data_IF_067135531521
#
_entry.id   IF_067135531521
#
_cell.length_a   1.000
_cell.length_b   1.000
_cell.length_c   1.000
_cell.angle_alpha   90.00
_cell.angle_beta   90.00
_cell.angle_gamma   90.00
#
_symmetry.space_group_name_H-M   'P 1'
#
loop_
_entity.id
_entity.type
_entity.pdbx_description
1 polymer ?
#
# COMPACT_ATOMS: atom_id res chain seq x y z
N UNK A 1 24.39 -21.34 -6.53
CA UNK A 1 23.10 -20.99 -5.82
C UNK A 1 21.98 -20.44 -6.70
N UNK A 2 21.16 -21.38 -7.08
CA UNK A 2 20.05 -21.44 -8.42
C UNK A 2 19.53 -19.71 -8.05
N UNK A 3 19.81 -19.04 -9.52
CA UNK A 3 19.79 -17.85 -9.77
C UNK A 3 18.11 -17.71 -10.15
N UNK A 4 17.65 -16.71 -8.98
CA UNK A 4 16.17 -16.27 -9.20
C UNK A 4 16.18 -15.05 -10.23
N UNK A 5 15.06 -15.45 -11.67
CA UNK A 5 14.98 -14.06 -12.08
C UNK A 5 13.91 -14.00 -11.72
N UNK A 6 13.90 -12.66 -11.58
CA UNK A 6 13.21 -11.46 -11.18
C UNK A 6 11.84 -11.29 -12.72
N UNK A 7 10.55 -11.50 -12.71
CA UNK A 7 10.08 -11.17 -13.70
C UNK A 7 8.91 -10.09 -13.22
N UNK A 8 8.87 -8.69 -13.13
CA UNK A 8 8.11 -8.00 -12.97
C UNK A 8 6.97 -7.96 -13.45
N UNK A 9 7.11 -8.09 -14.64
CA UNK A 9 5.54 -7.84 -15.53
C UNK A 9 4.44 -8.83 -14.91
N UNK A 10 4.96 -9.79 -14.83
CA UNK A 10 4.40 -11.36 -13.99
C UNK A 10 3.51 -10.95 -12.73
N UNK A 11 4.67 -10.33 -11.71
CA UNK A 11 4.12 -9.66 -10.32
C UNK A 11 3.03 -8.60 -10.86
N UNK A 12 3.17 -7.42 -11.46
CA UNK A 12 1.96 -6.85 -11.66
C UNK A 12 1.23 -7.12 -12.22
N UNK A 13 1.13 -7.95 -13.36
CA UNK A 13 -0.28 -8.54 -14.26
C UNK A 13 -1.28 -9.31 -13.18
N UNK A 14 -0.55 -10.34 -11.99
CA UNK A 14 -0.77 -11.14 -11.48
C UNK A 14 -1.33 -10.41 -10.15
N UNK A 15 -1.32 -9.43 -9.91
CA UNK A 15 -2.10 -8.41 -8.75
C UNK A 15 -2.72 -7.57 -9.29
N UNK A 16 -3.10 -7.13 -10.65
CA UNK A 16 -3.70 -6.11 -11.44
C UNK A 16 -4.89 -7.34 -11.37
N UNK A 17 -4.68 -8.17 -11.95
CA UNK A 17 -5.67 -9.30 -12.50
C UNK A 17 -6.65 -9.73 -11.06
N UNK A 18 -5.41 -9.94 -9.87
CA UNK A 18 -6.04 -10.51 -8.45
C UNK A 18 -7.37 -9.42 -7.88
N UNK A 19 -6.73 -8.14 -8.20
CA UNK A 19 -7.52 -6.44 -7.67
C UNK A 19 -8.46 -6.43 -8.16
N UNK A 20 -8.30 -6.83 -9.51
CA UNK A 20 -9.62 -6.24 -10.42
C UNK A 20 -10.88 -7.55 -10.20
N UNK A 21 -10.06 -8.65 -10.14
CA UNK A 21 -11.52 -9.98 -10.06
C UNK A 21 -12.24 -9.85 -8.94
N UNK A 22 -11.40 -9.34 -7.65
CA UNK A 22 -12.10 -9.32 -6.29
C UNK A 22 -13.06 -8.40 -6.51
N UNK A 23 -12.69 -7.02 -7.19
CA UNK A 23 -13.65 -5.95 -7.03
C UNK A 23 -14.47 -5.79 -8.23
N UNK A 24 -14.82 -6.50 -9.03
CA UNK A 24 -15.58 -6.80 -9.94
C UNK A 24 -16.52 -7.76 -9.55
N UNK A 25 -16.07 -8.87 -8.92
CA UNK A 25 -17.02 -9.90 -8.30
C UNK A 25 -17.49 -9.00 -6.98
N UNK A 26 -17.21 -8.12 -6.39
CA UNK A 26 -17.85 -6.90 -5.44
C UNK A 26 -18.81 -6.23 -5.81
N UNK A 27 -19.00 -5.87 -7.19
CA UNK A 27 -19.71 -5.04 -7.60
C UNK A 27 -21.04 -5.99 -8.63
N UNK A 28 -20.44 -7.23 -8.74
CA UNK A 28 -21.58 -7.92 -8.94
C UNK A 28 -22.78 -8.53 -7.73
N UNK A 29 -22.02 -8.30 -6.11
CA UNK A 29 -22.23 -8.89 -5.24
C UNK A 29 -23.70 -7.98 -4.70
N UNK A 30 -23.51 -6.26 -5.17
CA UNK A 30 -24.15 -5.28 -5.10
C UNK A 30 -24.83 -4.63 -3.29
N UNK A 31 -24.84 -5.16 -2.44
CA UNK A 31 -25.35 -4.96 -1.40
C UNK A 31 -24.88 -6.21 -0.08
N UNK A 32 -24.25 -5.27 1.23
CA UNK A 32 -24.11 -5.95 1.87
C UNK A 32 -23.21 -6.81 2.36
N UNK A 33 -22.47 -7.53 3.19
CA UNK A 33 -21.55 -8.05 3.74
C UNK A 33 -20.33 -8.10 2.53
N UNK A 34 -21.22 -9.70 1.37
CA UNK A 34 -20.34 -9.71 0.29
C UNK A 34 -19.57 -8.30 -0.29
N UNK A 35 -20.37 -7.24 -0.61
CA UNK A 35 -19.79 -6.38 -1.29
C UNK A 35 -18.22 -5.49 -0.38
N UNK A 36 -19.06 -5.53 1.20
CA UNK A 36 -17.42 -4.94 2.09
C UNK A 36 -16.19 -6.24 1.74
N UNK A 37 -16.40 -7.49 2.07
CA UNK A 37 -15.44 -8.51 2.19
C UNK A 37 -14.92 -8.23 1.04
N UNK A 38 -15.23 -8.52 -0.57
CA UNK A 38 -14.59 -8.35 -1.75
C UNK A 38 -13.92 -7.10 -1.95
N UNK A 39 -14.27 -5.51 -1.74
CA UNK A 39 -13.67 -4.67 -1.66
C UNK A 39 -12.54 -4.67 -0.69
N UNK A 40 -12.18 -5.36 0.75
CA UNK A 40 -11.15 -5.59 1.64
C UNK A 40 -10.41 -6.65 1.06
N UNK A 41 -10.83 -7.73 -0.07
CA UNK A 41 -10.15 -8.87 -0.69
C UNK A 41 -9.06 -8.41 -1.69
N UNK A 42 -9.78 -7.63 -2.73
CA UNK A 42 -9.26 -6.62 -3.50
C UNK A 42 -7.99 -5.37 -2.89
N UNK A 43 -8.30 -5.10 -2.01
CA UNK A 43 -7.00 -4.07 -1.30
C UNK A 43 -6.06 -5.42 -0.66
N UNK A 44 -6.60 -6.09 0.15
CA UNK A 44 -5.54 -6.99 0.41
C UNK A 44 -4.57 -7.84 -0.36
N UNK A 45 -4.98 -8.19 -1.42
CA UNK A 45 -4.40 -8.65 -3.11
C UNK A 45 -3.21 -8.36 -3.31
N UNK A 46 -2.71 -7.11 -3.43
CA UNK A 46 -1.56 -6.64 -3.42
C UNK A 46 -0.21 -7.30 -2.55
N UNK A 47 -0.73 -7.40 -1.55
CA UNK A 47 -0.14 -7.86 -0.47
C UNK A 47 0.13 -9.55 -0.48
N UNK A 48 -1.14 -9.64 -0.23
CA UNK A 48 -1.00 -11.22 -0.39
C UNK A 48 0.08 -11.83 -1.59
N UNK A 49 0.03 -11.22 -3.04
CA UNK A 49 0.72 -11.52 -4.15
C UNK A 49 1.86 -11.27 -3.76
N UNK A 50 2.32 -10.27 -2.91
CA UNK A 50 3.80 -9.85 -3.15
C UNK A 50 4.49 -11.34 -1.75
N UNK A 51 3.94 -11.80 -0.94
CA UNK A 51 4.24 -12.61 -0.42
C UNK A 51 3.70 -13.36 -0.44
N UNK A 52 2.99 -14.28 -1.25
CA UNK A 52 3.50 -15.19 -2.08
C UNK A 52 4.37 -15.08 -3.15
N UNK A 53 4.88 -14.24 -3.66
CA UNK A 53 5.64 -13.94 -4.70
C UNK A 53 6.76 -14.09 -4.21
N UNK A 54 7.25 -13.81 -2.81
CA UNK A 54 8.82 -13.52 -2.04
C UNK A 54 9.00 -15.01 -1.81
N UNK A 55 8.00 -15.56 -1.01
CA UNK A 55 7.89 -17.14 -0.65
C UNK A 55 8.12 -18.41 -1.62
N UNK A 56 7.54 -18.09 -2.55
CA UNK A 56 7.69 -18.75 -3.92
C UNK A 56 9.08 -18.78 -4.50
N UNK A 57 9.77 -17.72 -4.35
CA UNK A 57 11.12 -17.19 -5.11
C UNK A 57 12.31 -18.53 -4.46
N UNK A 58 12.12 -19.19 -3.38
CA UNK A 58 13.07 -20.12 -3.10
C UNK A 58 13.85 -19.43 -2.68
N UNK A 59 14.02 -18.36 -2.35
CA UNK A 59 15.53 -17.19 -2.33
C UNK A 59 15.80 -17.20 -0.58
N UNK A 60 16.67 -18.20 0.45
CA UNK A 60 16.70 -18.08 1.51
C UNK A 60 16.99 -16.52 2.04
N UNK A 61 17.91 -15.94 1.30
CA UNK A 61 18.08 -14.62 1.94
C UNK A 61 17.32 -13.48 1.64
N UNK A 62 16.43 -13.56 0.62
CA UNK A 62 15.56 -12.86 0.55
C UNK A 62 14.33 -12.95 1.42
N UNK A 63 14.01 -13.87 1.55
CA UNK A 63 12.63 -14.06 2.81
C UNK A 63 13.25 -13.74 4.21
N UNK A 64 14.72 -14.24 4.53
CA UNK A 64 15.14 -13.49 5.92
C UNK A 64 15.31 -11.91 5.59
N UNK A 65 15.82 -11.10 4.26
CA UNK A 65 15.29 -9.74 4.88
C UNK A 65 14.23 -8.99 4.56
N UNK A 66 13.02 -9.92 3.96
CA UNK A 66 11.49 -9.46 4.11
C UNK A 66 11.04 -9.53 5.31
N UNK A 67 11.20 -10.84 6.04
CA UNK A 67 11.00 -10.83 7.64
C UNK A 67 11.75 -9.89 8.63
N UNK A 68 12.54 -9.40 8.27
CA UNK A 68 13.64 -8.82 9.11
C UNK A 68 13.17 -7.31 8.68
N UNK A 69 12.66 -6.85 7.67
CA UNK A 69 11.85 -5.64 7.20
C UNK A 69 10.39 -5.69 7.60
N UNK A 70 9.50 -6.66 7.98
CA UNK A 70 8.28 -6.87 8.32
C UNK A 70 8.40 -6.68 9.90
N UNK A 71 9.55 -7.35 10.58
CA UNK A 71 9.74 -7.30 12.14
C UNK A 71 10.53 -6.07 12.78
N UNK A 72 10.58 -5.48 11.64
CA UNK A 72 11.94 -3.98 11.65
C UNK A 72 11.12 -2.81 11.49
N UNK A 73 9.74 -2.34 11.65
CA UNK A 73 9.16 -2.00 11.65
C UNK A 73 9.40 -0.77 12.59
N UNK A 74 10.52 -1.10 13.96
CA UNK A 74 11.03 -0.06 14.76
C UNK A 74 11.64 0.63 14.13
N UNK A 75 12.16 1.02 13.13
CA UNK A 75 13.17 2.01 12.54
C UNK A 75 12.91 2.74 11.57
N UNK A 76 11.52 3.36 11.84
CA UNK A 76 11.13 4.60 11.50
C UNK A 76 11.53 5.75 12.16
N UNK A 77 12.70 6.76 11.96
CA UNK A 77 12.77 7.67 12.51
C UNK A 77 11.47 8.50 13.05
N UNK A 78 10.78 9.27 13.70
CA UNK A 78 9.79 9.43 14.52
C UNK A 78 9.78 11.31 13.78
N UNK A 79 11.06 11.54 13.55
CA UNK A 79 11.07 12.75 12.37
C UNK A 79 10.86 12.77 11.42
N UNK A 80 10.58 12.08 10.31
CA UNK A 80 10.06 11.98 8.92
C UNK A 80 8.52 11.10 9.15
N UNK A 81 8.40 10.97 10.35
CA UNK A 81 7.02 10.93 10.63
C UNK A 81 6.40 12.51 10.32
N UNK A 82 6.72 13.14 11.50
CA UNK A 82 5.78 14.37 11.46
C UNK A 82 6.39 15.08 10.59
N UNK A 83 7.11 15.09 9.36
CA UNK A 83 7.78 16.06 8.41
C UNK A 83 6.91 15.64 7.37
N UNK A 84 6.61 14.04 7.00
CA UNK A 84 4.94 14.38 6.48
C UNK A 84 3.79 14.36 6.83
N UNK A 85 3.38 14.12 7.82
CA UNK A 85 2.24 14.82 8.52
C UNK A 85 2.12 16.46 8.74
N UNK A 86 3.22 17.32 8.50
CA UNK A 86 3.26 18.66 8.27
C UNK A 86 2.85 19.15 6.88
N UNK A 87 3.60 18.32 5.97
CA UNK A 87 3.68 18.76 4.86
C UNK A 87 2.11 18.01 4.16
N UNK A 88 1.72 17.26 4.62
CA UNK A 88 0.15 16.96 4.19
C UNK A 88 -0.58 18.16 4.86
N UNK A 89 -0.24 18.48 5.91
CA UNK A 89 -1.62 19.70 6.38
C UNK A 89 -1.32 20.62 5.50
N UNK A 90 -0.16 20.98 5.27
CA UNK A 90 0.33 22.26 4.89
C UNK A 90 -0.60 21.92 3.34
N UNK A 91 -0.66 21.25 2.56
CA UNK A 91 -1.12 20.98 0.64
C UNK A 91 -1.96 20.99 1.56
N UNK A 92 -2.78 20.32 2.22
CA UNK A 92 -4.52 20.32 2.51
C UNK A 92 -4.91 22.09 2.82
N UNK A 93 -4.02 22.34 3.63
CA UNK A 93 -4.63 23.81 4.13
C UNK A 93 -3.84 24.68 3.12
N UNK A 94 -3.25 24.90 1.98
CA UNK A 94 -3.10 25.35 1.05
C UNK A 94 -4.49 24.83 -0.02
N UNK A 95 -4.39 24.06 -0.31
CA UNK A 95 -6.04 23.59 -1.24
C UNK A 95 -7.07 24.10 -0.85
N UNK A 96 -7.56 23.97 0.45
CA UNK A 96 -8.77 24.77 0.92
C UNK A 96 -8.84 26.15 0.86
N UNK A 97 -7.49 26.76 0.82
CA UNK A 97 -7.31 28.47 1.19
C UNK A 97 -7.50 28.88 -0.36
N UNK A 98 -6.99 28.21 -1.04
CA UNK A 98 -7.09 28.21 -2.82
C UNK A 98 -8.17 28.44 -3.07
N UNK A 99 -9.26 27.27 -2.60
CA UNK A 99 -10.51 26.86 -2.98
C UNK A 99 -11.38 27.91 -2.55
N UNK A 100 -11.47 28.31 -1.26
CA UNK A 100 -12.34 29.37 -0.82
C UNK A 100 -12.17 31.04 -1.25
N UNK A 101 -10.82 30.73 -1.72
CA UNK A 101 -10.58 32.13 -2.69
C UNK A 101 -11.35 32.01 -4.27
N UNK A 102 -11.40 30.98 -4.52
CA UNK A 102 -12.33 31.05 -5.55
C UNK A 102 -14.05 30.69 -5.59
N UNK A 103 -14.42 31.01 -3.93
CA UNK A 103 -15.80 31.00 -3.25
C UNK A 103 -16.06 29.45 -2.97
N UNK A 104 -14.98 28.58 -2.57
CA UNK A 104 -15.41 27.83 -1.73
C UNK A 104 -15.63 28.03 -0.45
N UNK A 105 -16.44 27.14 0.84
CA UNK A 105 -16.38 27.50 1.70
C UNK A 105 -15.59 27.49 2.90
N UNK A 106 -15.67 28.29 3.66
CA UNK A 106 -14.56 28.05 5.38
C UNK A 106 -14.65 26.87 6.21
N UNK A 107 -15.93 26.33 5.84
CA UNK A 107 -16.61 24.93 6.77
C UNK A 107 -15.49 23.42 6.08
N UNK A 108 -14.87 24.01 5.23
CA UNK A 108 -13.87 23.00 4.41
C UNK A 108 -12.69 22.62 5.69
N UNK A 109 -12.48 23.37 6.40
CA UNK A 109 -10.95 23.56 7.64
C UNK A 109 -11.86 22.76 8.49
N UNK A 110 -13.35 22.51 9.10
CA UNK A 110 -14.40 21.82 10.08
C UNK A 110 -13.62 20.47 10.27
N UNK A 111 -13.22 19.89 11.22
CA UNK A 111 -13.29 18.25 11.66
C UNK A 111 -14.84 17.51 11.12
N UNK A 112 -14.51 16.87 10.41
CA UNK A 112 -15.66 15.46 10.17
C UNK A 112 -16.06 14.82 11.33
N UNK A 113 -17.09 14.72 11.91
CA UNK A 113 -17.61 13.79 12.51
C UNK A 113 -17.53 12.46 12.22
N UNK A 114 -17.36 11.97 11.37
CA UNK A 114 -17.62 10.76 10.94
C UNK A 114 -16.29 9.57 10.48
N UNK A 115 -14.98 10.16 10.99
CA UNK A 115 -14.04 10.12 11.50
C UNK A 115 -13.83 8.30 11.88
N UNK A 116 -14.07 7.13 10.70
CA UNK A 116 -14.05 6.06 10.94
C UNK A 116 -12.56 5.82 10.59
N UNK A 117 -11.66 5.40 12.28
CA UNK A 117 -10.18 5.28 11.85
C UNK A 117 -9.98 4.10 11.89
N UNK A 118 -10.85 2.97 11.26
CA UNK A 118 -11.11 1.18 11.05
C UNK A 118 -9.91 1.62 9.26
N UNK A 119 -10.58 2.48 8.42
CA UNK A 119 -10.16 2.43 7.29
C UNK A 119 -8.96 2.69 6.94
N UNK A 120 -8.94 3.65 7.08
CA UNK A 120 -7.47 4.15 6.96
C UNK A 120 -6.13 4.20 7.13
N UNK A 121 -6.37 3.00 8.21
CA UNK A 121 -4.74 2.60 8.64
C UNK A 121 -4.57 1.02 7.82
N UNK A 122 -5.71 0.34 7.53
CA UNK A 122 -4.95 -0.61 6.37
C UNK A 122 -4.48 -0.36 5.15
N UNK A 123 -5.19 0.69 4.46
CA UNK A 123 -4.62 0.61 3.48
C UNK A 123 -3.13 1.24 3.47
N UNK A 124 -1.93 2.21 4.88
CA UNK A 124 -1.12 2.83 4.99
C UNK A 124 -0.59 1.31 5.23
N UNK A 125 -0.95 0.39 6.06
CA UNK A 125 -0.57 -0.76 6.05
C UNK A 125 0.34 -1.88 5.06
N UNK A 126 -0.68 -1.49 3.90
CA UNK A 126 -0.48 -2.20 3.14
C UNK A 126 0.56 -1.43 1.96
N UNK A 127 0.52 -0.52 2.06
CA UNK A 127 0.79 0.33 1.31
C UNK A 127 2.62 0.03 1.50
N UNK A 128 2.77 0.13 2.94
CA UNK A 128 3.89 -0.27 3.73
C UNK A 128 4.04 -1.23 3.34
N UNK A 129 3.79 -2.66 3.55
CA UNK A 129 4.33 -3.54 2.81
C UNK A 129 4.38 -4.24 1.57
N UNK A 130 3.52 -3.40 0.76
CA UNK A 130 3.88 -3.48 -0.82
C UNK A 130 5.20 -2.65 -1.34
N UNK A 131 5.66 -1.51 -0.67
CA UNK A 131 7.01 -0.86 -0.97
C UNK A 131 8.10 -1.70 -0.33
N UNK A 132 7.88 -2.24 0.69
CA UNK A 132 9.06 -3.18 1.47
C UNK A 132 9.05 -4.60 0.38
N UNK A 133 8.42 -4.96 -0.31
CA UNK A 133 8.10 -6.30 -1.47
C UNK A 133 9.24 -5.37 -2.63
N UNK A 134 8.46 -4.90 -2.91
CA UNK A 134 9.00 -3.60 -4.46
C UNK A 134 10.66 -3.67 -3.96
N UNK A 135 10.72 -2.95 -2.85
CA UNK A 135 12.45 -2.51 -2.59
C UNK A 135 13.43 -4.00 -2.67
N UNK A 136 12.55 -5.07 -2.14
CA UNK A 136 13.25 -6.41 -1.99
C UNK A 136 13.33 -6.76 -3.27
N UNK A 137 12.41 -6.76 -3.91
CA UNK A 137 12.76 -6.99 -5.81
C UNK A 137 13.49 -6.54 -6.55
N UNK A 138 12.98 -5.09 -6.06
CA UNK A 138 14.53 -4.02 -6.83
C UNK A 138 16.08 -4.47 -6.21
N UNK A 139 15.84 -4.98 -5.27
CA UNK A 139 17.75 -5.43 -4.93
C UNK A 139 17.76 -6.44 -5.37
N UNK A 140 17.63 -7.70 -5.76
CA UNK A 140 17.54 -9.09 -6.21
C UNK A 140 17.72 -8.60 -8.06
N UNK A 141 17.45 -7.33 -8.68
CA UNK A 141 17.51 -6.84 -9.78
C UNK A 141 19.05 -6.23 -9.90
N UNK A 142 19.08 -5.58 -8.49
CA UNK A 142 20.39 -4.52 -8.41
C UNK A 142 21.66 -5.50 -8.08
N UNK A 143 21.47 -6.48 -7.32
CA UNK A 143 22.87 -7.48 -7.05
C UNK A 143 23.11 -8.26 -8.26
N UNK A 144 23.14 -7.79 -9.50
CA UNK A 144 23.30 -9.02 -10.73
C UNK A 144 24.07 -7.28 -11.20
N UNK A 145 24.25 -6.43 -11.27
CA UNK A 145 25.58 -5.11 -11.66
C UNK A 145 26.84 -5.11 -11.11
N UNK A 146 26.77 -5.65 -9.72
CA UNK A 146 28.15 -5.76 -9.50
C UNK A 146 28.36 -7.04 -9.25
#
# INVERSE_FOLDING_TARGET
>A
MEKYIYRPVRFYLITFACTWFWWLFAILLNEGTGLYLGMFLGLVSPAVVAVVTVFTSKNKALINEFKKKLIGFYRIKPKYILIAVLISAVIVTASIGTSVLFGGSINQFSFTEDFSFSIGSTSAFLTILLASCIEELRKCGRCRKT
#
